data_IF_501960866052
#
_entry.id   IF_501960866052
#
_cell.length_a   1.000
_cell.length_b   1.000
_cell.length_c   1.000
_cell.angle_alpha   90.00
_cell.angle_beta   90.00
_cell.angle_gamma   90.00
#
_symmetry.space_group_name_H-M   'P 1'
#
loop_
_entity.id
_entity.type
_entity.pdbx_description
1 polymer ?
#
# COMPACT_ATOMS: atom_id res chain seq x y z
N UNK A 1 16.15 34.19 -22.19
CA UNK A 1 14.33 33.47 -21.86
C UNK A 1 14.13 32.65 -23.13
N UNK A 2 14.12 31.11 -22.17
CA UNK A 2 13.46 29.88 -22.60
C UNK A 2 12.57 30.05 -22.70
N UNK A 3 11.75 29.70 -24.18
CA UNK A 3 10.54 29.57 -24.37
C UNK A 3 9.59 28.87 -23.14
N UNK A 4 8.61 29.77 -22.76
CA UNK A 4 7.36 29.32 -21.91
C UNK A 4 6.38 28.65 -22.95
N UNK A 5 6.35 27.20 -23.30
CA UNK A 5 5.54 26.58 -23.71
C UNK A 5 3.80 27.08 -22.88
N UNK A 6 2.82 27.43 -23.04
CA UNK A 6 1.43 27.91 -22.20
C UNK A 6 0.48 27.02 -23.03
N UNK A 7 0.38 25.73 -22.47
CA UNK A 7 -0.46 24.91 -22.70
C UNK A 7 -1.92 24.74 -21.97
N UNK A 8 -2.28 25.08 -22.91
CA UNK A 8 -4.36 25.58 -22.65
C UNK A 8 -4.93 24.41 -22.41
N UNK A 9 -5.30 23.79 -21.48
CA UNK A 9 -6.03 22.79 -20.87
C UNK A 9 -7.87 22.59 -21.43
N UNK A 10 -7.96 22.17 -22.74
CA UNK A 10 -9.57 22.06 -23.03
C UNK A 10 -10.28 21.40 -21.81
N UNK A 11 -11.22 21.83 -20.86
CA UNK A 11 -12.05 21.51 -20.20
C UNK A 11 -13.17 20.32 -21.02
N UNK A 12 -13.35 20.79 -22.07
CA UNK A 12 -14.78 19.71 -23.13
C UNK A 12 -14.02 18.13 -23.01
N UNK A 13 -12.88 18.50 -23.50
CA UNK A 13 -11.94 17.06 -23.41
C UNK A 13 -11.58 16.33 -21.98
N UNK A 14 -11.65 17.02 -20.76
CA UNK A 14 -11.21 16.32 -20.15
C UNK A 14 -13.14 15.61 -19.39
N UNK A 15 -13.48 16.50 -19.53
CA UNK A 15 -15.44 16.25 -19.27
C UNK A 15 -15.86 14.99 -20.28
N UNK A 16 -15.45 15.02 -21.14
CA UNK A 16 -15.75 14.13 -22.36
C UNK A 16 -15.40 12.56 -21.99
N UNK A 17 -13.63 12.61 -21.59
CA UNK A 17 -13.05 11.11 -20.96
C UNK A 17 -13.36 11.16 -19.80
N UNK A 18 -13.72 11.97 -19.06
CA UNK A 18 -14.06 11.37 -17.43
C UNK A 18 -15.61 10.93 -17.46
N UNK A 19 -16.37 10.65 -18.47
CA UNK A 19 -17.65 10.29 -18.85
C UNK A 19 -17.39 8.61 -19.49
N UNK A 20 -15.88 8.41 -19.68
CA UNK A 20 -15.36 7.41 -20.13
C UNK A 20 -14.82 6.18 -19.34
N UNK A 21 -14.76 6.54 -18.12
CA UNK A 21 -14.12 6.26 -16.46
C UNK A 21 -15.13 5.57 -15.84
N UNK A 22 -14.96 4.04 -15.87
CA UNK A 22 -16.14 3.47 -14.62
C UNK A 22 -15.77 3.66 -13.26
N UNK A 23 -16.13 4.01 -12.27
CA UNK A 23 -15.43 4.26 -10.94
C UNK A 23 -15.80 3.57 -10.09
N UNK A 24 -14.50 2.72 -8.72
CA UNK A 24 -15.10 2.12 -7.79
C UNK A 24 -16.18 2.53 -7.13
N UNK A 25 -17.31 1.51 -7.28
CA UNK A 25 -18.67 1.64 -6.62
C UNK A 25 -18.81 0.82 -5.54
N UNK A 26 -18.45 0.85 -4.13
CA UNK A 26 -18.95 0.31 -3.04
C UNK A 26 -18.20 0.76 -1.93
N UNK A 27 -18.74 -0.26 -0.76
CA UNK A 27 -18.31 0.49 0.59
C UNK A 27 -16.69 0.49 0.72
N UNK A 28 -16.08 1.19 1.34
CA UNK A 28 -14.75 1.65 2.07
C UNK A 28 -14.59 1.08 2.93
N UNK A 29 -14.28 0.14 3.50
CA UNK A 29 -14.08 -0.81 4.65
C UNK A 29 -11.79 0.01 4.81
N UNK A 30 -12.13 0.85 5.39
CA UNK A 30 -10.68 1.40 5.97
C UNK A 30 -10.41 0.71 6.76
N UNK A 31 -10.14 -0.86 7.10
CA UNK A 31 -9.59 -1.09 7.76
C UNK A 31 -7.55 -0.74 7.72
N UNK A 32 -7.59 0.24 7.62
CA UNK A 32 -5.97 0.84 6.85
C UNK A 32 -4.69 0.01 6.09
N UNK A 33 -5.41 -0.87 5.89
CA UNK A 33 -4.81 -1.91 4.98
C UNK A 33 -5.12 -2.46 3.93
N UNK A 34 -6.68 -2.45 4.42
CA UNK A 34 -7.45 -2.75 3.08
C UNK A 34 -8.54 -2.03 2.00
N UNK A 35 -8.44 -2.07 1.00
CA UNK A 35 -9.31 -1.52 0.49
C UNK A 35 -10.25 -2.12 -0.81
N UNK A 36 -11.46 -2.15 -0.55
CA UNK A 36 -12.39 -3.28 -1.25
C UNK A 36 -13.65 -2.67 -1.14
N UNK A 37 -14.08 -2.95 -2.83
CA UNK A 37 -15.15 -2.07 -3.58
C UNK A 37 -15.48 -2.81 -4.92
N UNK A 38 -16.60 -2.95 -5.32
CA UNK A 38 -17.21 -3.35 -6.63
C UNK A 38 -17.24 -2.08 -7.70
N UNK A 39 -16.68 -2.85 -9.25
CA UNK A 39 -16.27 -1.73 -10.28
C UNK A 39 -17.34 -2.52 -11.29
N UNK A 40 -18.04 -1.38 -12.09
CA UNK A 40 -18.91 -2.36 -13.36
C UNK A 40 -17.50 -1.94 -14.69
N UNK A 41 -17.21 -2.61 -15.57
CA UNK A 41 -16.15 -2.22 -16.53
C UNK A 41 -17.06 -2.07 -17.61
N UNK A 42 -16.82 -1.11 -18.30
CA UNK A 42 -17.55 -1.10 -19.85
C UNK A 42 -16.84 -1.92 -20.78
N UNK A 43 -15.64 -1.68 -20.54
CA UNK A 43 -14.64 -2.32 -21.50
C UNK A 43 -13.23 -2.77 -21.01
N UNK A 44 -12.52 -4.04 -21.50
CA UNK A 44 -11.15 -4.35 -20.72
C UNK A 44 -9.91 -3.01 -21.00
N UNK A 45 -9.62 -2.85 -20.05
CA UNK A 45 -8.20 -2.11 -19.63
C UNK A 45 -7.51 -2.15 -18.40
N UNK A 46 -7.35 -1.16 -17.74
CA UNK A 46 -6.66 -1.20 -16.41
C UNK A 46 -7.22 -0.52 -15.04
N UNK A 47 -7.15 -0.91 -14.28
CA UNK A 47 -7.95 -0.38 -13.24
C UNK A 47 -6.69 0.32 -12.74
N UNK A 48 -7.04 1.73 -12.38
CA UNK A 48 -5.59 2.48 -11.81
C UNK A 48 -6.21 3.28 -10.62
N UNK A 49 -5.59 3.23 -9.83
CA UNK A 49 -5.36 3.73 -8.21
C UNK A 49 -4.67 5.15 -8.09
N UNK A 50 -4.84 5.41 -6.73
CA UNK A 50 -3.97 6.82 -6.32
C UNK A 50 -3.19 6.00 -5.46
N UNK A 51 -3.17 4.96 -5.26
CA UNK A 51 -1.79 4.18 -4.49
C UNK A 51 -0.21 4.18 -5.01
N UNK A 52 0.52 4.73 -4.58
CA UNK A 52 1.84 4.28 -4.87
C UNK A 52 2.26 2.85 -5.17
N UNK A 53 2.64 2.89 -6.79
CA UNK A 53 3.42 1.74 -6.78
C UNK A 53 4.68 1.01 -5.72
N UNK A 54 4.22 0.38 -5.39
CA UNK A 54 5.08 -0.40 -4.54
C UNK A 54 5.01 -1.78 -3.94
N UNK A 55 6.19 -2.27 -2.96
CA UNK A 55 6.32 -3.79 -2.71
C UNK A 55 5.45 -3.62 -1.37
N UNK A 56 4.12 -4.87 -1.09
CA UNK A 56 3.45 -4.89 -0.16
C UNK A 56 2.27 -4.88 -0.53
N UNK A 57 1.80 -4.12 -1.55
CA UNK A 57 0.94 -4.48 -2.15
C UNK A 57 0.52 -5.63 -2.87
N UNK A 58 -0.86 -6.55 -2.92
CA UNK A 58 -1.59 -7.38 -3.00
C UNK A 58 -2.93 -7.05 -3.79
N UNK A 59 -3.13 -6.94 -5.25
CA UNK A 59 -4.30 -6.65 -5.58
C UNK A 59 -5.34 -7.83 -6.23
N UNK A 60 -6.31 -7.97 -5.85
CA UNK A 60 -6.85 -9.08 -6.26
C UNK A 60 -8.47 -8.94 -6.39
N UNK A 61 -8.53 -9.62 -8.12
CA UNK A 61 -9.96 -9.25 -8.62
C UNK A 61 -10.32 -10.47 -8.21
N UNK A 62 -11.62 -10.47 -7.94
CA UNK A 62 -12.96 -11.91 -7.75
C UNK A 62 -12.14 -12.56 -7.31
N UNK A 63 -11.24 -12.39 -6.13
CA UNK A 63 -10.58 -13.19 -5.14
C UNK A 63 -9.13 -13.77 -5.54
N UNK A 64 -8.92 -13.75 -6.79
CA UNK A 64 -7.79 -14.38 -7.50
C UNK A 64 -6.57 -12.96 -7.50
N UNK A 65 -5.50 -13.22 -7.00
CA UNK A 65 -4.05 -12.40 -7.21
C UNK A 65 -4.03 -12.29 -8.45
N UNK A 66 -3.89 -11.12 -8.90
CA UNK A 66 -3.90 -10.35 -10.14
C UNK A 66 -2.20 -9.61 -10.68
N UNK A 67 -1.10 -9.86 -11.21
CA UNK A 67 -0.12 -8.86 -11.39
C UNK A 67 -0.45 -8.10 -11.62
N UNK A 68 0.46 -6.77 -10.55
CA UNK A 68 0.36 -5.70 -10.41
C UNK A 68 1.20 -4.51 -11.42
N UNK A 69 0.94 -3.57 -11.82
CA UNK A 69 1.55 -2.60 -13.04
C UNK A 69 1.79 -1.52 -12.46
N UNK A 70 3.08 -0.99 -12.83
CA UNK A 70 3.32 0.25 -12.16
C UNK A 70 2.43 1.28 -13.46
N UNK A 71 1.25 1.99 -13.40
CA UNK A 71 0.38 3.17 -14.38
C UNK A 71 0.85 4.62 -14.01
N UNK A 72 0.79 5.68 -14.96
CA UNK A 72 1.51 6.56 -14.91
C UNK A 72 2.81 7.14 -13.97
N UNK A 73 3.65 6.18 -14.35
CA UNK A 73 4.98 6.06 -13.77
C UNK A 73 5.11 6.21 -12.17
N UNK A 74 4.01 6.00 -11.58
CA UNK A 74 4.09 6.05 -10.18
C UNK A 74 2.89 5.33 -9.33
N UNK A 75 2.01 5.16 -9.87
CA UNK A 75 0.63 4.28 -9.49
C UNK A 75 0.41 3.20 -9.59
N UNK A 76 -0.04 2.35 -8.70
CA UNK A 76 -0.75 0.86 -8.66
C UNK A 76 -1.78 0.54 -9.26
N UNK A 77 -1.65 -0.15 -10.80
CA UNK A 77 -2.12 -0.51 -11.84
C UNK A 77 -3.20 -2.04 -11.88
N UNK A 78 -3.41 -2.48 -12.27
CA UNK A 78 -3.80 -3.59 -12.97
C UNK A 78 -4.71 -3.54 -13.93
N UNK A 79 -4.73 -4.96 -14.79
CA UNK A 79 -5.24 -5.32 -16.17
C UNK A 79 -6.72 -5.60 -15.47
N UNK A 80 -7.97 -5.37 -16.39
CA UNK A 80 -8.98 -5.88 -16.04
C UNK A 80 -9.71 -5.87 -17.16
N UNK A 81 -10.70 -7.05 -17.58
CA UNK A 81 -11.19 -7.15 -17.83
C UNK A 81 -12.68 -6.27 -17.62
N UNK A 82 -13.68 -6.70 -19.19
CA UNK A 82 -14.92 -6.38 -19.00
C UNK A 82 -16.24 -6.89 -18.16
N UNK A 83 -16.53 -6.57 -17.38
CA UNK A 83 -17.55 -6.71 -16.66
C UNK A 83 -17.77 -6.23 -15.31
N UNK A 84 -18.40 -7.25 -14.67
CA UNK A 84 -18.98 -6.29 -12.83
C UNK A 84 -17.72 -7.29 -11.88
N UNK A 85 -16.86 -6.57 -11.35
CA UNK A 85 -15.71 -6.92 -10.79
C UNK A 85 -15.73 -6.62 -8.95
N UNK A 86 -15.43 -7.65 -7.95
CA UNK A 86 -14.82 -7.16 -6.76
C UNK A 86 -13.19 -7.32 -6.39
N UNK A 87 -13.08 -5.70 -6.86
CA UNK A 87 -11.62 -5.01 -6.49
C UNK A 87 -11.19 -5.60 -4.76
N UNK A 88 -10.18 -6.11 -4.57
CA UNK A 88 -9.64 -6.14 -3.03
C UNK A 88 -7.79 -5.77 -3.28
N UNK A 89 -7.66 -4.58 -2.56
CA UNK A 89 -6.45 -4.49 -2.12
C UNK A 89 -5.90 -4.45 -1.41
N UNK A 90 -4.32 -5.68 -0.56
CA UNK A 90 -4.35 -5.58 0.61
C UNK A 90 -2.65 -5.09 0.58
N UNK A 91 -2.67 -4.43 1.99
CA UNK A 91 -0.74 -3.65 1.60
C UNK A 91 -0.57 -4.74 3.11
N UNK A 92 0.55 -4.82 3.10
CA UNK A 92 1.53 -5.93 4.07
C UNK A 92 2.56 -4.87 4.01
N UNK A 93 2.96 -4.08 5.11
CA UNK A 93 4.18 -3.77 5.59
C UNK A 93 5.29 -4.93 5.10
N UNK A 94 6.69 -4.66 4.40
CA UNK A 94 7.62 -5.33 3.94
C UNK A 94 8.51 -5.10 5.57
N UNK A 95 9.04 -6.49 5.79
CA UNK A 95 10.33 -6.48 7.05
C UNK A 95 9.49 -6.21 8.31
N UNK A 96 8.03 -6.26 8.47
CA UNK A 96 7.56 -5.90 9.63
C UNK A 96 7.30 -6.88 10.93
N UNK A 97 8.23 -8.00 10.75
CA UNK A 97 8.44 -9.50 11.03
C UNK A 97 9.67 -8.93 11.76
N UNK A 98 10.48 -8.58 10.82
CA UNK A 98 12.22 -8.48 11.17
C UNK A 98 12.10 -7.43 12.01
N UNK A 99 11.59 -6.55 12.23
CA UNK A 99 10.98 -5.41 12.85
C UNK A 99 11.41 -6.01 14.82
N UNK A 100 10.13 -6.71 14.44
CA UNK A 100 9.94 -7.28 15.77
C UNK A 100 10.65 -8.53 16.82
N UNK A 101 11.24 -8.78 15.72
CA UNK A 101 12.82 -9.91 15.96
C UNK A 101 13.69 -8.77 16.64
N UNK A 102 14.03 -7.73 15.93
CA UNK A 102 14.98 -6.69 16.77
C UNK A 102 14.91 -6.23 17.80
N UNK A 103 13.59 -5.43 17.60
CA UNK A 103 12.99 -5.24 19.03
C UNK A 103 13.40 -6.59 19.73
N UNK A 104 12.97 -7.49 20.39
CA UNK A 104 12.85 -7.96 21.10
C UNK A 104 13.99 -8.97 21.53
N UNK A 105 14.96 -9.17 20.42
CA UNK A 105 16.31 -9.22 21.02
C UNK A 105 16.78 -8.60 21.60
N UNK A 106 16.72 -7.19 21.46
CA UNK A 106 17.13 -5.54 21.71
C UNK A 106 16.71 -5.87 23.82
N UNK A 107 15.26 -6.15 23.57
CA UNK A 107 14.67 -5.80 24.98
C UNK A 107 15.40 -7.01 25.78
N UNK A 108 15.20 -8.11 25.58
CA UNK A 108 16.37 -9.21 26.13
C UNK A 108 17.76 -9.16 26.36
N UNK A 109 18.44 -8.07 25.49
CA UNK A 109 20.00 -8.22 25.67
C UNK A 109 19.71 -6.50 26.87
N UNK A 110 18.62 -5.81 26.85
CA UNK A 110 18.72 -4.91 28.15
C UNK A 110 18.58 -5.26 29.43
N UNK A 111 17.07 -6.28 29.41
CA UNK A 111 17.05 -7.14 30.46
C UNK A 111 18.24 -7.78 31.43
N UNK A 112 19.08 -8.56 30.77
CA UNK A 112 20.52 -9.04 30.52
C UNK A 112 20.93 -8.49 31.45
N UNK A 113 21.79 -7.00 30.65
CA UNK A 113 22.58 -5.96 31.51
C UNK A 113 22.00 -5.73 32.76
N UNK A 114 21.13 -5.41 32.74
CA UNK A 114 20.07 -4.86 34.36
C UNK A 114 20.20 -6.02 35.08
N UNK A 115 20.65 -7.14 35.07
CA UNK A 115 20.55 -8.36 36.13
C UNK A 115 22.23 -8.25 36.11
N UNK A 116 23.16 -7.94 35.58
CA UNK A 116 24.22 -8.07 36.01
C UNK A 116 24.92 -6.97 36.71
N UNK A 117 24.34 -5.80 36.93
CA UNK A 117 24.50 -4.39 37.41
C UNK A 117 23.64 -4.87 38.81
N UNK A 118 22.82 -5.56 39.07
CA UNK A 118 22.21 -5.63 40.29
C UNK A 118 22.99 -7.01 41.07
N UNK A 119 23.97 -8.46 40.71
CA UNK A 119 24.11 -8.68 41.03
C UNK A 119 25.55 -8.05 41.46
N UNK A 120 26.18 -7.53 40.87
CA UNK A 120 27.84 -6.74 41.62
C UNK A 120 27.18 -6.11 43.01
N UNK A 121 26.41 -5.07 42.78
CA UNK A 121 25.94 -4.22 43.39
C UNK A 121 25.79 -5.14 45.71
N UNK A 122 25.31 -6.41 45.16
CA UNK A 122 24.80 -7.28 46.18
C UNK A 122 25.99 -8.08 46.55
N UNK A 123 27.42 -7.85 46.13
CA UNK A 123 28.87 -8.56 46.63
C UNK A 123 29.64 -7.20 47.17
N UNK A 124 29.22 -6.00 46.73
CA UNK A 124 29.80 -4.80 47.85
C UNK A 124 29.62 -4.49 48.75
N UNK A 125 27.84 -5.29 49.39
CA UNK A 125 27.29 -5.48 50.59
C UNK A 125 28.03 -5.91 51.77
N UNK A 126 29.13 -7.01 51.60
CA UNK A 126 28.74 -8.30 52.03
C UNK A 126 30.49 -8.30 52.79
N UNK A 127 31.33 -7.05 52.26
CA UNK A 127 32.69 -7.13 53.03
C UNK A 127 32.74 -5.44 54.01
#
# INVERSE_FOLDING_TARGET
LKNIKVSTIDYDVIKNRNQEIDALVGSYNQDGNLVEGTINVSNDGYLVTSLPYQNGYTVLIDGKEVAKECVNKAFLGAKISKGQHQIRIIFKAPMKNVGYVCSGVGFIWLVFQGRRKKNEKGFERIN
#
